data_IF_243434585936
#
_entry.id   IF_243434585936
#
_cell.length_a   1.000
_cell.length_b   1.000
_cell.length_c   1.000
_cell.angle_alpha   90.00
_cell.angle_beta   90.00
_cell.angle_gamma   90.00
#
_symmetry.space_group_name_H-M   'P 1'
#
loop_
_entity.id
_entity.type
_entity.pdbx_description
1 polymer ?
#
# COMPACT_ATOMS: atom_id res chain seq x y z
N UNK A 1 5.19 -17.74 0.46
CA UNK A 1 4.20 -16.60 0.20
C UNK A 1 5.42 -15.12 0.51
N UNK A 2 4.85 -14.44 -0.27
CA UNK A 2 5.77 -12.95 -0.53
C UNK A 2 4.55 -12.13 0.53
N UNK A 3 6.05 -11.34 1.23
CA UNK A 3 5.10 -10.00 2.08
C UNK A 3 5.94 -8.93 1.84
N UNK A 4 5.28 -7.71 1.24
CA UNK A 4 5.70 -6.46 0.77
C UNK A 4 5.12 -5.63 1.86
N UNK A 5 6.09 -4.75 2.12
CA UNK A 5 4.81 -3.86 2.98
C UNK A 5 5.87 -1.96 3.13
N UNK A 6 4.99 -0.98 2.96
CA UNK A 6 5.36 0.41 3.00
C UNK A 6 6.16 1.04 4.30
N UNK A 7 6.10 -0.22 5.03
CA UNK A 7 6.09 0.29 6.59
C UNK A 7 5.45 0.88 7.35
N UNK A 8 6.10 1.66 8.57
CA UNK A 8 5.25 2.23 9.61
C UNK A 8 5.30 4.01 8.46
N UNK A 9 4.02 4.93 8.26
CA UNK A 9 4.23 5.99 7.54
C UNK A 9 3.76 6.83 8.77
N UNK A 10 4.64 8.05 9.07
CA UNK A 10 4.25 8.83 9.80
C UNK A 10 3.85 9.96 9.31
N UNK A 11 2.42 10.75 9.30
CA UNK A 11 1.45 11.73 8.90
C UNK A 11 0.88 12.62 9.69
N UNK A 12 1.29 12.62 11.34
CA UNK A 12 1.06 13.99 11.83
C UNK A 12 0.70 15.12 11.36
N UNK A 13 -0.12 15.93 12.21
CA UNK A 13 -0.47 17.57 11.49
C UNK A 13 0.45 18.56 11.90
N UNK A 14 0.78 19.12 10.48
CA UNK A 14 1.27 20.52 10.08
C UNK A 14 0.34 21.29 10.27
N UNK A 15 0.44 22.21 11.18
CA UNK A 15 -0.42 23.53 11.38
C UNK A 15 -2.34 23.21 10.99
N UNK A 16 -2.45 21.83 12.32
CA UNK A 16 -3.69 21.29 11.67
C UNK A 16 -4.65 20.47 10.81
N UNK A 17 -3.62 20.51 10.22
CA UNK A 17 -3.67 19.75 8.75
C UNK A 17 -2.84 18.27 8.69
N UNK A 18 -2.68 17.53 8.37
CA UNK A 18 -2.25 16.26 7.83
C UNK A 18 -2.13 16.10 6.25
N UNK A 19 -0.49 16.14 6.02
CA UNK A 19 0.17 16.07 5.19
C UNK A 19 -0.68 15.02 3.87
N UNK A 20 -0.93 14.43 4.54
CA UNK A 20 -1.33 13.02 3.29
C UNK A 20 -2.42 12.45 4.28
N UNK A 21 -4.03 12.69 3.02
CA UNK A 21 -5.38 12.26 3.41
C UNK A 21 -6.11 11.14 2.68
N UNK A 22 -5.01 10.73 1.76
CA UNK A 22 -5.52 9.82 0.92
C UNK A 22 -4.18 8.70 0.43
N UNK A 23 -4.37 7.42 0.41
CA UNK A 23 -3.28 6.90 -0.15
C UNK A 23 -4.12 6.11 -1.66
N UNK A 24 -3.13 6.38 -2.49
CA UNK A 24 -3.25 5.68 -4.14
C UNK A 24 -2.44 4.76 -4.08
N UNK A 25 -2.31 3.33 -4.71
CA UNK A 25 -1.84 2.29 -4.63
C UNK A 25 -2.00 1.73 -6.14
N UNK A 26 -1.33 1.63 -6.53
CA UNK A 26 -1.23 1.01 -8.22
C UNK A 26 -0.20 -0.57 -7.79
N UNK A 27 -1.16 -1.05 -8.58
CA UNK A 27 -0.40 -2.74 -8.53
C UNK A 27 -0.07 -2.74 -10.27
N UNK A 28 0.71 -3.67 -10.96
CA UNK A 28 0.90 -4.17 -12.44
C UNK A 28 1.53 -5.09 -12.55
N UNK A 29 0.68 -5.84 -12.94
CA UNK A 29 1.34 -7.45 -13.17
C UNK A 29 2.01 -7.38 -14.59
N UNK A 30 3.11 -7.49 -14.47
CA UNK A 30 4.15 -7.96 -15.23
C UNK A 30 4.54 -9.56 -15.71
N UNK A 31 4.03 -10.32 -15.14
CA UNK A 31 3.87 -12.06 -14.99
C UNK A 31 3.01 -11.78 -16.78
N UNK A 32 3.29 -13.30 -16.67
CA UNK A 32 2.43 -14.29 -18.14
C UNK A 32 1.04 -14.30 -18.08
N UNK A 33 0.85 -14.77 -16.20
CA UNK A 33 -0.15 -15.55 -15.82
C UNK A 33 -0.50 -14.42 -14.71
N UNK A 34 -2.13 -14.65 -14.57
CA UNK A 34 -2.60 -13.76 -13.76
C UNK A 34 -2.68 -13.96 -12.30
N UNK A 35 -2.34 -12.73 -11.46
CA UNK A 35 -1.66 -12.98 -10.17
C UNK A 35 -2.64 -12.77 -8.81
N UNK A 36 -2.62 -12.75 -8.16
CA UNK A 36 -3.49 -12.02 -6.72
C UNK A 36 -2.80 -11.32 -5.83
N UNK A 37 -3.04 -10.70 -5.35
CA UNK A 37 -2.32 -9.85 -4.18
C UNK A 37 -3.21 -9.44 -3.07
N UNK A 38 -2.95 -9.55 -1.87
CA UNK A 38 -3.94 -9.38 -0.89
C UNK A 38 -3.43 -7.65 -0.21
N UNK A 39 -4.32 -7.06 -0.22
CA UNK A 39 -4.35 -5.70 0.24
C UNK A 39 -4.61 -5.31 1.38
N UNK A 40 -3.96 -5.32 2.64
CA UNK A 40 -3.84 -5.05 3.82
C UNK A 40 -3.52 -3.55 4.42
N UNK A 41 -4.43 -2.61 4.84
CA UNK A 41 -4.01 -1.62 5.22
C UNK A 41 -4.10 -1.23 6.69
N UNK A 42 -3.27 -0.68 8.08
CA UNK A 42 -3.27 -0.44 9.17
C UNK A 42 -3.17 0.64 10.02
N UNK A 43 -4.08 1.00 10.61
CA UNK A 43 -3.95 2.38 11.34
C UNK A 43 -3.08 2.11 12.41
N UNK A 44 -2.25 3.02 12.57
CA UNK A 44 -1.19 3.00 13.84
C UNK A 44 -1.47 4.12 14.95
N UNK A 45 -1.42 3.11 16.31
CA UNK A 45 -1.44 4.24 17.14
C UNK A 45 -0.85 3.57 17.99
N UNK A 46 -1.28 3.57 19.77
CA UNK A 46 -1.02 2.57 20.44
C UNK A 46 -0.63 1.06 20.38
N UNK A 47 -1.85 0.68 19.16
CA UNK A 47 -2.02 -0.48 18.63
C UNK A 47 -1.84 -0.42 16.78
N UNK A 48 -1.74 -1.47 16.58
CA UNK A 48 -1.93 -1.72 15.28
C UNK A 48 -3.40 -2.38 14.86
N UNK A 49 -3.81 -1.62 13.92
CA UNK A 49 -5.29 -2.24 14.02
C UNK A 49 -5.69 -2.15 12.44
N UNK A 50 -6.31 -3.28 12.29
CA UNK A 50 -6.66 -3.41 10.17
C UNK A 50 -7.84 -2.21 10.12
N UNK A 51 -7.81 -2.04 9.13
CA UNK A 51 -8.88 -0.74 7.97
C UNK A 51 -9.09 -1.07 7.07
N UNK A 52 -8.24 -2.14 6.62
CA UNK A 52 -8.25 -1.97 4.71
C UNK A 52 -8.16 -3.47 4.52
N UNK A 53 -8.98 -4.01 4.05
CA UNK A 53 -8.78 -5.96 3.72
C UNK A 53 -9.05 -5.88 2.51
N UNK A 54 -8.56 -6.16 1.08
CA UNK A 54 -8.86 -6.83 -0.40
C UNK A 54 -7.93 -7.59 -1.08
N UNK A 55 -8.66 -8.43 -1.29
CA UNK A 55 -7.79 -9.50 -2.21
C UNK A 55 -7.93 -9.10 -3.53
N UNK A 56 -7.41 -8.65 -4.25
CA UNK A 56 -6.93 -7.65 -5.86
C UNK A 56 -6.58 -9.47 -7.23
N UNK A 57 -7.25 -9.40 -7.97
CA UNK A 57 -6.94 -10.20 -9.07
C UNK A 57 -6.49 -9.82 -10.46
N UNK A 58 -5.12 -9.52 -10.67
CA UNK A 58 -4.72 -8.68 -11.90
C UNK A 58 -4.31 -9.84 -12.95
N UNK A 59 -5.12 -9.38 -13.98
CA UNK A 59 -4.93 -10.19 -15.40
C UNK A 59 -3.34 -10.10 -16.15
N UNK A 60 -2.58 -10.89 -17.04
CA UNK A 60 -1.33 -10.31 -17.53
C UNK A 60 -1.44 -8.95 -18.27
N UNK A 61 -0.70 -7.92 -17.94
CA UNK A 61 -0.32 -6.82 -18.21
C UNK A 61 -1.31 -5.46 -18.01
N UNK A 62 -2.13 -6.26 -16.78
CA UNK A 62 -3.03 -5.36 -16.18
C UNK A 62 -2.50 -4.49 -15.14
N UNK A 63 -2.96 -2.97 -15.35
CA UNK A 63 -2.60 -2.36 -14.03
C UNK A 63 -3.89 -2.16 -13.18
N UNK A 64 -4.21 -1.62 -11.69
CA UNK A 64 -4.95 -1.76 -11.04
C UNK A 64 -4.78 -0.55 -10.29
N UNK A 65 -5.36 0.48 -9.44
CA UNK A 65 -5.58 1.53 -8.95
C UNK A 65 -6.56 1.32 -7.92
N UNK A 66 -6.22 1.62 -6.34
CA UNK A 66 -6.84 1.76 -5.28
C UNK A 66 -6.79 3.23 -4.82
N UNK A 67 -8.34 3.74 -4.17
CA UNK A 67 -7.52 5.20 -3.47
C UNK A 67 -8.33 4.66 -1.96
N UNK A 68 -7.60 4.65 -0.81
CA UNK A 68 -7.84 4.25 0.63
C UNK A 68 -7.57 5.73 1.27
N UNK A 69 -8.60 5.97 2.43
CA UNK A 69 -8.48 6.73 3.20
C UNK A 69 -7.32 7.22 4.19
N UNK A 70 -6.58 7.80 4.61
CA UNK A 70 -5.39 8.03 4.95
C UNK A 70 -5.34 9.10 6.17
N UNK A 71 -6.54 9.50 6.06
CA UNK A 71 -6.30 11.51 6.75
C UNK A 71 -5.76 10.85 8.70
N UNK A 72 -5.00 9.99 8.92
CA UNK A 72 -4.60 9.40 9.96
C UNK A 72 -3.33 9.81 10.51
N UNK A 73 -2.72 9.83 11.65
CA UNK A 73 -1.61 10.17 12.09
C UNK A 73 -0.41 9.04 11.58
N UNK A 74 -1.09 7.56 11.97
CA UNK A 74 0.10 6.87 11.13
C UNK A 74 -0.37 5.86 10.37
N UNK A 75 -0.10 5.33 9.57
CA UNK A 75 -0.58 4.23 8.56
C UNK A 75 0.79 3.20 7.96
N UNK A 76 0.26 2.20 7.73
CA UNK A 76 0.58 0.98 7.09
C UNK A 76 -0.27 0.42 5.94
N UNK A 77 1.11 0.15 4.74
CA UNK A 77 0.30 -0.55 3.88
C UNK A 77 1.15 -1.92 3.74
N UNK A 78 0.85 -3.28 3.79
CA UNK A 78 0.71 -4.64 3.37
C UNK A 78 0.46 -5.45 2.39
N UNK A 79 0.97 -5.84 1.34
CA UNK A 79 1.30 -6.32 -0.11
C UNK A 79 1.41 -8.09 0.07
N UNK A 80 0.29 -9.23 0.14
CA UNK A 80 1.09 -10.41 0.20
C UNK A 80 0.45 -11.12 -0.70
N UNK A 81 1.45 -11.64 -1.73
CA UNK A 81 1.38 -12.26 -3.12
C UNK A 81 2.45 -13.56 -2.65
N UNK A 82 2.39 -14.83 -3.95
CA UNK A 82 3.11 -15.51 -3.97
C UNK A 82 4.74 -15.04 -4.05
N UNK A 83 5.55 -16.08 -3.96
CA UNK A 83 7.16 -15.66 -4.04
C UNK A 83 7.29 -15.26 -5.58
N UNK A 84 6.87 -15.93 -6.19
CA UNK A 84 6.77 -14.79 -7.78
C UNK A 84 6.29 -14.47 -8.11
N UNK A 85 5.39 -14.28 -7.50
CA UNK A 85 5.01 -12.97 -7.36
C UNK A 85 5.20 -11.74 -7.39
N UNK A 86 5.93 -11.79 -6.06
CA UNK A 86 6.52 -10.63 -5.52
C UNK A 86 7.58 -10.11 -6.79
N UNK A 87 7.82 -11.34 -7.54
CA UNK A 87 8.99 -10.46 -8.24
C UNK A 87 8.45 -9.87 -9.72
N UNK A 88 7.16 -10.63 -10.10
CA UNK A 88 6.29 -10.13 -11.24
C UNK A 88 5.70 -8.58 -10.94
N UNK A 89 5.01 -8.23 -9.95
CA UNK A 89 3.89 -7.31 -9.41
C UNK A 89 5.03 -5.77 -9.32
N UNK A 90 4.72 -4.98 -9.82
CA UNK A 90 5.08 -3.77 -9.84
C UNK A 90 3.80 -2.49 -8.94
N UNK A 91 4.51 -2.11 -7.52
CA UNK A 91 3.66 -1.62 -6.63
C UNK A 91 4.24 -0.22 -6.38
N UNK A 92 3.08 0.54 -6.30
CA UNK A 92 3.50 1.89 -5.69
C UNK A 92 2.45 2.44 -5.05
N UNK A 93 2.85 3.44 -3.95
CA UNK A 93 2.04 4.04 -3.34
C UNK A 93 2.46 5.49 -3.23
N UNK A 94 1.02 6.24 -2.82
CA UNK A 94 1.51 7.65 -3.16
C UNK A 94 0.19 8.16 -2.34
N UNK A 95 1.27 9.13 -1.26
CA UNK A 95 0.30 10.18 -1.10
C UNK A 95 -0.53 11.19 -1.50
N UNK A 96 -1.53 11.26 -1.07
CA UNK A 96 -2.13 12.57 -1.28
C UNK A 96 -2.83 13.38 -0.81
N UNK A 97 -3.12 14.77 -1.22
CA UNK A 97 -4.14 15.52 0.11
C UNK A 97 -5.61 15.61 -0.82
N UNK A 98 -6.67 16.08 -0.06
CA UNK A 98 -8.18 15.68 -0.71
C UNK A 98 -8.40 16.47 -2.23
N UNK A 99 -7.35 17.69 -2.09
CA UNK A 99 -7.31 17.50 -3.74
C UNK A 99 -7.11 16.98 -5.06
N UNK A 100 -6.55 15.43 -4.08
CA UNK A 100 -5.99 14.57 -5.28
C UNK A 100 -4.12 15.09 -5.49
N UNK A 101 -3.92 16.34 -4.86
CA UNK A 101 -2.30 16.58 -5.32
C UNK A 101 -1.60 15.74 -4.44
N UNK A 102 -0.11 15.31 -5.21
CA UNK A 102 0.65 14.35 -4.68
C UNK A 102 1.34 14.71 -3.98
N UNK A 103 1.92 14.10 -2.71
CA UNK A 103 2.39 14.45 -1.61
C UNK A 103 3.94 13.88 -1.59
N UNK A 104 4.02 12.60 -1.50
CA UNK A 104 4.72 11.48 -1.53
C UNK A 104 4.74 10.75 -2.00
N UNK A 105 5.98 9.98 -2.20
CA UNK A 105 5.97 8.24 -2.61
C UNK A 105 6.49 7.71 -2.09
N UNK A 106 5.55 6.28 -1.65
CA UNK A 106 6.41 5.65 -0.20
C UNK A 106 6.96 4.35 -0.89
N UNK A 107 8.25 4.10 -0.85
CA UNK A 107 8.81 2.89 -0.62
C UNK A 107 7.83 1.69 -0.29
N UNK A 108 7.85 0.81 -1.02
CA UNK A 108 7.64 -0.66 -0.71
C UNK A 108 8.80 -1.88 -1.35
N UNK A 109 8.82 -2.27 0.16
CA UNK A 109 9.63 -3.05 0.21
C UNK A 109 9.59 -4.60 0.60
N UNK A 110 10.30 -5.74 0.30
CA UNK A 110 9.77 -7.23 1.12
C UNK A 110 10.23 -7.25 2.78
N UNK A 111 8.80 -7.49 3.29
CA UNK A 111 8.96 -7.50 4.65
C UNK A 111 9.95 -8.62 4.93
N UNK A 112 10.97 -8.56 6.16
CA UNK A 112 12.07 -9.50 6.10
C UNK A 112 11.12 -10.40 7.41
N UNK A 113 11.29 -11.21 7.07
CA UNK A 113 10.69 -12.62 8.28
C UNK A 113 11.84 -12.49 9.21
N UNK A 114 11.68 -12.00 10.38
CA UNK A 114 12.33 -12.17 11.46
C UNK A 114 11.82 -13.47 12.07
N UNK A 115 12.42 -14.79 11.10
CA UNK A 115 12.05 -16.25 11.88
C UNK A 115 13.30 -16.87 12.67
#
# INVERSE_FOLDING_TARGET
MATLSSGPIENNPVSGVRPTQQVTIRLANRAADSLTVSVQGYVLSTTRTLYVSEVISIAPNEAVTRNYFADLDAYEFVFETDTEGAEQVGISVWGKQASGQLVDAHRVVEHEKNS
#
